data_IF_835598298553
#
_entry.id   IF_835598298553
#
_cell.length_a   1.000
_cell.length_b   1.000
_cell.length_c   1.000
_cell.angle_alpha   90.00
_cell.angle_beta   90.00
_cell.angle_gamma   90.00
#
_symmetry.space_group_name_H-M   'P 1'
#
loop_
_entity.id
_entity.type
_entity.pdbx_description
1 polymer ?
#
# COMPACT_ATOMS: atom_id res chain seq x y z
N UNK A 1 23.75 -2.71 1.91
CA UNK A 1 23.39 -2.70 3.65
C UNK A 1 23.55 -1.59 4.31
N UNK A 2 24.02 -0.37 4.11
CA UNK A 2 23.74 1.30 4.77
C UNK A 2 22.34 1.87 4.08
N UNK A 3 21.17 2.01 3.92
CA UNK A 3 20.17 2.32 3.57
C UNK A 3 19.91 3.67 4.79
N UNK A 4 19.96 3.07 5.69
CA UNK A 4 19.90 4.09 6.53
C UNK A 4 20.72 4.60 7.36
N UNK A 5 21.24 5.94 8.21
CA UNK A 5 20.14 7.25 7.88
C UNK A 5 20.20 7.20 6.56
N UNK A 6 19.01 8.20 6.11
CA UNK A 6 18.70 8.41 4.34
C UNK A 6 19.80 9.17 3.96
N UNK A 7 20.39 8.83 2.80
CA UNK A 7 21.16 10.01 2.58
C UNK A 7 20.01 11.06 1.10
N UNK A 8 19.51 11.91 1.43
CA UNK A 8 18.75 12.63 1.05
C UNK A 8 18.93 13.48 0.24
N UNK A 9 20.26 13.83 -0.07
CA UNK A 9 20.61 14.77 -1.23
C UNK A 9 21.03 13.65 -2.81
N UNK A 10 21.71 12.55 -2.19
CA UNK A 10 21.69 11.38 -3.10
C UNK A 10 20.56 10.89 -4.01
N UNK A 11 19.52 10.59 -2.95
CA UNK A 11 18.24 10.37 -3.11
C UNK A 11 16.92 11.59 -4.26
N UNK A 12 16.96 12.60 -4.12
CA UNK A 12 16.67 14.01 -4.61
C UNK A 12 17.31 13.88 -6.00
N UNK A 13 19.30 14.10 -5.87
CA UNK A 13 19.96 14.33 -6.97
C UNK A 13 19.51 12.77 -7.77
N UNK A 14 19.02 11.87 -7.62
CA UNK A 14 18.59 10.80 -8.20
C UNK A 14 17.03 10.93 -9.50
N UNK A 15 16.53 10.93 -8.06
CA UNK A 15 14.84 11.61 -8.48
C UNK A 15 14.86 12.67 -9.66
N UNK A 16 15.75 13.55 -9.89
CA UNK A 16 15.62 14.51 -10.64
C UNK A 16 16.44 14.08 -11.97
N UNK A 17 16.81 13.02 -12.32
CA UNK A 17 17.34 12.24 -13.24
C UNK A 17 16.11 11.73 -14.04
N UNK A 18 15.01 11.49 -13.35
CA UNK A 18 13.73 11.28 -14.19
C UNK A 18 12.62 11.89 -14.02
N UNK A 19 12.88 13.14 -12.89
CA UNK A 19 11.53 14.21 -12.83
C UNK A 19 10.76 14.30 -13.87
N UNK A 20 10.94 14.76 -14.77
CA UNK A 20 10.49 15.37 -16.22
C UNK A 20 9.66 14.34 -16.62
N UNK A 21 9.47 12.92 -16.69
CA UNK A 21 8.59 11.88 -16.84
C UNK A 21 7.89 11.55 -15.75
N UNK A 22 7.89 11.85 -14.37
CA UNK A 22 7.04 11.56 -13.18
C UNK A 22 6.08 11.93 -13.18
N UNK A 23 4.69 11.28 -12.98
CA UNK A 23 3.23 11.69 -12.93
C UNK A 23 2.99 10.99 -11.44
N UNK A 24 2.57 12.10 -10.74
CA UNK A 24 2.31 11.51 -9.46
C UNK A 24 1.04 11.50 -8.62
N UNK A 25 0.67 10.14 -8.42
CA UNK A 25 -0.76 9.58 -7.40
C UNK A 25 -0.83 10.17 -6.47
N UNK A 26 -1.84 10.56 -5.84
CA UNK A 26 -2.59 11.12 -4.36
C UNK A 26 -2.74 9.88 -3.64
N UNK A 27 -3.71 8.79 -4.68
CA UNK A 27 -4.36 8.05 -4.06
C UNK A 27 -4.96 6.72 -4.84
N UNK A 28 -5.15 5.74 -4.62
CA UNK A 28 -4.40 4.27 -4.82
C UNK A 28 -5.58 4.21 -6.02
N UNK A 29 -6.57 4.93 -6.27
CA UNK A 29 -7.42 4.95 -7.55
C UNK A 29 -6.98 5.46 -8.58
N UNK A 30 -6.72 6.31 -8.45
CA UNK A 30 -5.48 7.31 -9.36
C UNK A 30 -4.17 6.47 -9.95
N UNK A 31 -3.82 5.66 -9.12
CA UNK A 31 -2.59 5.03 -9.44
C UNK A 31 -2.87 3.92 -10.41
N UNK A 32 -4.18 3.24 -9.80
CA UNK A 32 -4.80 2.49 -11.03
C UNK A 32 -4.86 2.76 -12.58
N UNK A 33 -5.95 4.12 -12.50
CA UNK A 33 -5.97 5.10 -13.63
C UNK A 33 -4.84 5.62 -14.70
N UNK A 34 -4.00 5.82 -14.31
CA UNK A 34 -2.51 6.39 -14.78
C UNK A 34 -1.92 4.57 -15.38
N UNK A 35 -1.83 3.90 -14.75
CA UNK A 35 -1.53 2.74 -15.34
C UNK A 35 -2.60 1.71 -16.64
N UNK A 36 -3.67 2.18 -16.60
CA UNK A 36 -4.65 1.14 -17.09
C UNK A 36 -4.56 2.22 -18.29
N UNK A 37 -4.53 3.16 -18.31
CA UNK A 37 -4.84 3.88 -19.03
C UNK A 37 -3.70 3.95 -20.25
N UNK A 38 -2.50 3.65 -19.48
CA UNK A 38 -1.05 3.96 -20.60
C UNK A 38 -0.61 5.17 -20.41
N UNK A 39 -1.20 6.44 -19.78
CA UNK A 39 -0.79 7.00 -19.34
C UNK A 39 0.56 7.15 -18.57
N UNK A 40 1.09 6.16 -17.68
CA UNK A 40 2.65 5.79 -17.62
C UNK A 40 2.46 4.26 -17.76
N UNK A 41 3.82 3.90 -18.36
CA UNK A 41 4.40 2.40 -18.34
C UNK A 41 4.78 1.64 -17.19
N UNK A 42 4.75 2.23 -16.78
CA UNK A 42 5.74 1.73 -15.02
C UNK A 42 5.46 2.63 -13.97
N UNK A 43 5.60 2.07 -12.71
CA UNK A 43 5.64 2.70 -11.56
C UNK A 43 5.64 2.37 -10.30
N UNK A 44 5.68 2.92 -8.91
CA UNK A 44 5.65 2.06 -8.08
C UNK A 44 4.03 2.16 -6.89
N UNK A 45 3.77 0.74 -7.25
CA UNK A 45 2.49 1.04 -6.56
C UNK A 45 2.06 0.50 -5.27
N UNK A 46 0.89 0.08 -4.83
CA UNK A 46 1.14 0.08 -3.70
C UNK A 46 0.00 -1.69 -4.12
N UNK A 47 0.66 -2.67 -3.68
CA UNK A 47 0.11 -4.21 -4.40
C UNK A 47 -1.16 -4.75 -4.50
N UNK A 48 -1.93 -3.86 -3.78
CA UNK A 48 -3.46 -4.71 -3.72
C UNK A 48 -4.28 -4.16 -4.95
N UNK A 49 -3.74 -2.67 -5.42
CA UNK A 49 -4.01 -1.68 -6.75
C UNK A 49 -3.50 -2.37 -8.15
N UNK A 50 -2.01 -2.97 -8.39
CA UNK A 50 -1.88 -3.93 -9.49
C UNK A 50 -2.58 -5.34 -9.42
N UNK A 51 -3.02 -5.92 -7.95
CA UNK A 51 -3.90 -7.13 -8.09
C UNK A 51 -5.49 -6.70 -8.69
N UNK A 52 -5.55 -5.96 -8.35
CA UNK A 52 -7.40 -5.49 -8.65
C UNK A 52 -7.19 -5.04 -10.15
N UNK A 53 -6.47 -4.60 -10.48
CA UNK A 53 -5.96 -4.62 -12.19
C UNK A 53 -5.98 -5.85 -13.10
N UNK A 54 -5.19 -6.68 -12.13
CA UNK A 54 -5.32 -7.97 -12.63
C UNK A 54 -6.43 -8.81 -12.58
N UNK A 55 -7.11 -8.54 -11.68
CA UNK A 55 -8.58 -9.32 -11.58
C UNK A 55 -9.50 -8.59 -12.82
N UNK A 56 -9.18 -7.14 -13.29
CA UNK A 56 -10.26 -6.17 -13.86
C UNK A 56 -9.81 -6.87 -15.78
N UNK A 57 -8.55 -7.98 -15.59
CA UNK A 57 -8.18 -8.42 -16.51
C UNK A 57 -7.24 -7.31 -17.35
N UNK A 58 -6.51 -6.49 -16.92
CA UNK A 58 -5.75 -5.69 -17.65
C UNK A 58 -4.30 -6.00 -17.69
N UNK A 59 -3.52 -5.72 -18.61
CA UNK A 59 -2.68 -6.40 -19.36
C UNK A 59 -1.14 -6.07 -18.76
N UNK A 60 -1.05 -6.26 -17.34
CA UNK A 60 -0.16 -5.71 -16.28
C UNK A 60 0.64 -6.40 -15.24
N UNK A 61 1.75 -6.76 -15.52
CA UNK A 61 2.72 -7.27 -14.65
C UNK A 61 3.46 -7.08 -13.36
N UNK A 62 3.84 -7.43 -12.54
CA UNK A 62 4.45 -6.82 -10.90
C UNK A 62 6.03 -7.59 -11.12
N UNK A 63 6.57 -7.23 -10.52
CA UNK A 63 8.15 -7.37 -9.34
C UNK A 63 7.72 -6.63 -8.18
N UNK A 64 8.01 -8.08 -7.51
CA UNK A 64 8.50 -8.37 -6.27
C UNK A 64 10.20 -7.94 -5.68
N UNK A 65 10.95 -7.74 -6.40
CA UNK A 65 12.62 -7.52 -6.07
C UNK A 65 12.66 -6.19 -5.65
N UNK A 66 12.95 -6.43 -4.50
CA UNK A 66 13.07 -5.41 -3.39
C UNK A 66 11.89 -4.15 -3.66
N UNK A 67 11.06 -5.25 -2.82
CA UNK A 67 9.39 -4.46 -2.48
C UNK A 67 9.93 -4.12 -1.38
N UNK A 68 9.37 -2.81 -1.14
CA UNK A 68 8.94 -2.00 0.21
C UNK A 68 7.54 -2.39 1.18
N UNK A 69 8.09 -3.42 2.26
CA UNK A 69 7.28 -3.71 2.99
C UNK A 69 6.46 -2.04 3.83
N UNK A 70 4.89 -1.78 4.04
CA UNK A 70 4.67 -0.69 4.90
C UNK A 70 3.70 -1.29 5.49
N UNK A 71 2.55 -0.36 6.55
CA UNK A 71 1.70 -0.81 7.34
C UNK A 71 1.06 0.01 7.45
N UNK A 72 -0.35 0.18 7.89
CA UNK A 72 -1.26 0.85 8.59
C UNK A 72 -1.67 0.68 10.04
N UNK A 73 -1.82 1.93 10.65
CA UNK A 73 -2.44 1.65 11.90
C UNK A 73 -3.41 2.14 12.54
N UNK A 74 -4.51 0.89 13.00
CA UNK A 74 -5.66 1.54 13.10
C UNK A 74 -5.17 2.57 14.89
N UNK A 75 -5.86 3.48 15.30
CA UNK A 75 -5.89 4.20 16.50
C UNK A 75 -6.90 4.86 17.04
N UNK A 76 -7.13 5.04 17.89
CA UNK A 76 -8.12 5.72 18.79
C UNK A 76 -7.22 7.25 18.85
N UNK A 77 -8.02 8.12 18.35
CA UNK A 77 -8.01 9.83 18.57
C UNK A 77 -8.34 9.86 20.22
N UNK A 78 -7.36 11.10 20.80
CA UNK A 78 -7.46 11.44 22.25
C UNK A 78 -9.05 12.24 22.46
N UNK A 79 -9.60 11.75 23.66
CA UNK A 79 -10.62 12.03 23.77
C UNK A 79 -12.26 11.65 23.00
N UNK A 80 -11.64 10.23 22.21
CA UNK A 80 -12.79 9.91 21.26
C UNK A 80 -14.43 9.71 22.10
N UNK A 81 -15.26 9.78 21.54
CA UNK A 81 -16.46 9.80 22.34
C UNK A 81 -17.01 8.58 22.94
N UNK A 82 -16.66 7.55 21.79
CA UNK A 82 -16.91 5.62 21.60
C UNK A 82 -15.77 5.08 21.83
N UNK A 83 -14.91 5.34 23.09
CA UNK A 83 -13.58 4.77 23.47
C UNK A 83 -13.76 3.14 23.21
N UNK A 84 -14.43 2.97 24.74
CA UNK A 84 -15.09 1.55 24.12
C UNK A 84 -15.29 0.56 23.27
N UNK A 85 -16.23 1.14 22.23
CA UNK A 85 -16.42 0.54 20.96
C UNK A 85 -15.40 0.51 20.19
N UNK A 86 -14.66 1.45 20.22
CA UNK A 86 -13.51 1.41 19.16
C UNK A 86 -12.37 0.34 19.51
N UNK A 87 -12.78 0.01 20.76
CA UNK A 87 -11.06 -0.69 21.15
C UNK A 87 -11.96 -2.62 20.58
N UNK A 88 -13.27 -2.56 21.06
CA UNK A 88 -13.86 -3.35 20.62
C UNK A 88 -13.51 -3.90 19.22
N UNK A 89 -13.60 -2.50 17.98
CA UNK A 89 -13.49 -2.52 16.87
C UNK A 89 -12.10 -3.38 16.41
N UNK A 90 -11.15 -2.07 17.16
CA UNK A 90 -10.01 -2.80 16.68
C UNK A 90 -9.35 -4.11 17.08
N UNK A 91 -10.07 -5.05 18.21
CA UNK A 91 -9.89 -6.13 18.47
C UNK A 91 -10.04 -7.20 17.35
N UNK A 92 -11.59 -6.82 17.03
CA UNK A 92 -12.19 -7.49 15.80
C UNK A 92 -11.31 -7.46 14.56
N UNK A 93 -11.47 -6.41 14.14
CA UNK A 93 -10.45 -6.04 12.87
C UNK A 93 -9.09 -6.42 13.05
N UNK A 94 -8.18 -6.78 13.56
CA UNK A 94 -6.84 -7.11 14.15
C UNK A 94 -7.10 -8.45 14.64
N UNK A 95 -8.30 -9.29 14.69
CA UNK A 95 -8.50 -10.97 14.77
C UNK A 95 -8.00 -11.89 13.59
N UNK A 96 -7.97 -13.14 13.70
CA UNK A 96 -7.57 -14.08 13.06
C UNK A 96 -8.41 -13.74 11.56
N UNK A 97 -9.50 -14.41 11.71
CA UNK A 97 -10.91 -14.02 10.78
C UNK A 97 -10.85 -12.82 9.85
N UNK A 98 -10.83 -11.58 11.36
CA UNK A 98 -11.17 -10.42 10.09
C UNK A 98 -9.82 -9.94 9.60
N UNK A 99 -8.42 -10.41 9.85
CA UNK A 99 -7.30 -10.37 9.09
C UNK A 99 -7.72 -10.99 8.14
N UNK A 100 -7.70 -12.24 7.88
CA UNK A 100 -8.20 -13.57 6.78
C UNK A 100 -8.82 -13.05 5.39
N UNK A 101 -10.23 -12.18 6.32
CA UNK A 101 -11.49 -11.76 5.50
C UNK A 101 -10.31 -10.63 4.65
N UNK A 102 -9.81 -9.40 5.37
CA UNK A 102 -9.40 -8.14 4.67
C UNK A 102 -8.48 -8.37 3.86
N UNK A 103 -7.32 -9.69 3.85
CA UNK A 103 -6.16 -9.79 3.19
C UNK A 103 -7.26 -11.05 1.54
N UNK A 104 -8.16 -11.31 2.04
CA UNK A 104 -8.83 -12.22 0.78
C UNK A 104 -9.24 -11.19 -0.23
N UNK A 105 -9.93 -9.48 0.10
CA UNK A 105 -10.61 -8.90 -0.13
C UNK A 105 -9.98 -7.89 -1.16
N UNK A 106 -8.02 -7.82 -0.48
CA UNK A 106 -7.81 -6.71 -0.63
C UNK A 106 -5.98 -6.92 -1.75
N UNK A 107 -5.65 -8.48 -1.12
CA UNK A 107 -4.55 -9.04 -1.40
C UNK A 107 -3.70 -8.32 -0.48
N UNK A 108 -3.72 -7.54 0.43
CA UNK A 108 -2.83 -7.41 1.46
C UNK A 108 -2.77 -8.09 2.42
N UNK A 109 -1.17 -8.22 3.25
CA UNK A 109 -1.11 -8.89 4.28
C UNK A 109 -2.14 -9.40 5.49
N UNK A 110 -2.10 -10.26 6.50
CA UNK A 110 -2.64 -9.92 7.41
C UNK A 110 -1.34 -9.55 8.34
N UNK A 111 -1.53 -9.04 9.76
CA UNK A 111 -0.98 -8.85 10.63
C UNK A 111 -1.27 -9.53 12.07
N UNK A 112 -1.98 -10.43 11.91
CA UNK A 112 -2.11 -11.21 12.68
C UNK A 112 -1.63 -13.10 12.58
N UNK A 113 -0.84 -13.31 12.95
CA UNK A 113 -0.05 -14.86 12.93
C UNK A 113 -0.73 -15.97 13.07
N UNK A 114 -1.92 -15.70 13.34
CA UNK A 114 -2.92 -16.90 13.73
C UNK A 114 -3.82 -16.85 11.92
N UNK A 115 -3.83 -15.55 11.25
CA UNK A 115 -4.54 -15.65 9.95
C UNK A 115 -5.02 -16.16 9.23
N UNK A 116 -3.54 -17.36 9.04
CA UNK A 116 -3.04 -18.41 8.11
C UNK A 116 -3.35 -19.32 8.30
#
# INVERSE_FOLDING_TARGET
>A
DKLYPLDLDRAFKKLDTIKKDIVWWGGGAQSQQLLASGEVSMGQMWNGRVYALQQDGAPVGVSWKQNLVMADFLVVPKGAKNKDAAMKFIANATSAKGQADFSNLSAYAPVNTQSV
#
